data_IF_491280868268
#
_entry.id   IF_491280868268
#
_cell.length_a   1.000
_cell.length_b   1.000
_cell.length_c   1.000
_cell.angle_alpha   90.00
_cell.angle_beta   90.00
_cell.angle_gamma   90.00
#
_symmetry.space_group_name_H-M   'P 1'
#
loop_
_entity.id
_entity.type
_entity.pdbx_description
1 polymer ?
#
# COMPACT_ATOMS: atom_id res chain seq x y z
N UNK A 1 3.33 -12.93 -21.60
CA UNK A 1 3.99 -12.18 -20.61
C UNK A 1 2.95 -11.05 -20.19
N UNK A 2 2.74 -10.85 -18.76
CA UNK A 2 2.07 -10.17 -17.65
C UNK A 2 2.96 -8.47 -17.89
N UNK A 3 4.23 -8.39 -17.92
CA UNK A 3 4.94 -6.89 -18.42
C UNK A 3 5.76 -7.02 -19.04
N UNK A 4 5.79 -5.40 -19.72
CA UNK A 4 6.68 -5.02 -20.86
C UNK A 4 7.76 -5.11 -20.61
N UNK A 5 8.76 -5.04 -21.45
CA UNK A 5 10.69 -5.38 -21.96
C UNK A 5 10.80 -4.31 -20.87
N UNK A 6 10.41 -3.58 -19.48
CA UNK A 6 10.55 -2.10 -19.06
C UNK A 6 11.65 -2.63 -17.87
N UNK A 7 12.62 -2.00 -17.23
CA UNK A 7 12.97 -2.26 -16.06
C UNK A 7 11.97 -2.09 -14.62
N UNK A 8 11.71 -3.32 -13.70
CA UNK A 8 11.40 -3.10 -12.65
C UNK A 8 11.57 -3.22 -11.12
N UNK A 9 11.22 -2.12 -10.50
CA UNK A 9 11.12 -1.81 -8.91
C UNK A 9 10.29 -2.68 -8.32
N UNK A 10 10.37 -3.26 -7.21
CA UNK A 10 9.91 -3.95 -6.13
C UNK A 10 9.52 -3.28 -4.74
N UNK A 11 8.53 -2.73 -4.32
CA UNK A 11 8.06 -2.29 -3.36
C UNK A 11 7.24 -3.26 -2.18
N UNK A 12 7.75 -3.14 -1.01
CA UNK A 12 7.42 -4.30 -0.19
C UNK A 12 6.50 -3.51 1.00
N UNK A 13 5.24 -3.07 1.04
CA UNK A 13 4.25 -2.76 2.05
C UNK A 13 4.02 -3.45 3.22
N UNK A 14 4.82 -3.89 4.28
CA UNK A 14 3.86 -4.43 6.06
C UNK A 14 3.32 -3.62 6.65
N UNK A 15 2.75 -3.94 7.35
CA UNK A 15 1.21 -3.12 8.14
C UNK A 15 1.84 -3.61 9.80
N UNK A 16 1.63 -2.45 10.19
CA UNK A 16 1.52 -3.03 12.12
C UNK A 16 0.62 -3.70 12.54
N UNK A 17 0.84 -4.99 13.57
CA UNK A 17 0.39 -5.32 14.08
C UNK A 17 -1.36 -5.77 13.98
N UNK A 18 -1.78 -4.65 14.42
CA UNK A 18 -3.17 -4.46 14.54
C UNK A 18 -4.22 -4.81 13.41
N UNK A 19 -3.53 -3.76 12.04
CA UNK A 19 -3.94 -3.80 10.52
C UNK A 19 -3.67 -4.21 10.13
N UNK A 20 -2.59 -5.64 10.32
CA UNK A 20 -2.79 -6.53 9.35
C UNK A 20 -3.90 -7.76 9.74
N UNK A 21 -4.45 -7.68 11.14
CA UNK A 21 -5.06 -8.36 11.68
C UNK A 21 -6.51 -7.94 11.29
N UNK A 22 -6.79 -6.72 10.72
CA UNK A 22 -8.18 -6.15 10.53
C UNK A 22 -8.47 -6.33 8.94
N UNK A 23 -7.30 -5.99 8.14
CA UNK A 23 -7.38 -6.35 6.75
C UNK A 23 -7.44 -7.38 6.39
N UNK A 24 -6.99 -8.78 6.95
CA UNK A 24 -7.32 -9.91 6.67
C UNK A 24 -8.57 -10.76 7.06
N UNK A 25 -9.51 -9.59 7.62
CA UNK A 25 -10.96 -9.81 8.04
C UNK A 25 -12.02 -8.96 7.19
N UNK A 26 -11.55 -8.02 6.82
CA UNK A 26 -12.23 -7.13 5.68
C UNK A 26 -11.53 -7.05 4.39
N UNK A 27 -11.49 -7.68 3.64
CA UNK A 27 -11.27 -7.64 1.62
C UNK A 27 -11.39 -6.02 1.28
N UNK A 28 -13.04 -5.88 1.58
CA UNK A 28 -12.70 -4.55 0.81
C UNK A 28 -12.31 -3.30 1.62
N UNK A 29 -12.21 -3.00 2.91
CA UNK A 29 -10.69 -2.51 3.37
C UNK A 29 -9.48 -2.78 3.03
N UNK A 30 -9.00 -3.93 2.87
CA UNK A 30 -7.93 -4.52 1.85
C UNK A 30 -7.98 -3.38 0.52
N UNK A 31 -8.59 -3.98 0.16
CA UNK A 31 -8.59 -3.46 -1.43
C UNK A 31 -8.56 -1.82 -1.43
N UNK A 32 -8.84 -1.03 -0.74
CA UNK A 32 -9.24 0.69 -0.60
C UNK A 32 -7.89 0.25 -0.03
N UNK A 33 -7.32 0.05 1.28
CA UNK A 33 -5.97 0.22 1.59
C UNK A 33 -4.53 0.23 0.03
N UNK A 34 -5.04 -0.34 -0.42
CA UNK A 34 -3.79 -1.14 -1.83
C UNK A 34 -4.43 0.01 -2.92
N UNK A 35 -5.75 0.83 -3.13
CA UNK A 35 -5.78 1.74 -3.67
C UNK A 35 -5.07 3.39 -3.54
N UNK A 36 -5.16 3.10 -1.77
CA UNK A 36 -4.31 4.38 -1.25
C UNK A 36 -2.67 4.33 -1.62
N UNK A 37 -2.50 3.31 -1.35
CA UNK A 37 -0.90 2.48 -1.57
C UNK A 37 -0.31 2.71 -3.15
N UNK A 38 -0.96 2.08 -3.73
CA UNK A 38 -0.97 2.19 -5.48
C UNK A 38 -1.06 3.93 -5.66
N UNK A 39 -1.97 4.33 -5.60
CA UNK A 39 -2.18 6.31 -5.40
C UNK A 39 -1.18 6.45 -4.95
N UNK A 40 -0.50 6.62 -4.33
CA UNK A 40 0.33 7.72 -3.57
C UNK A 40 2.15 7.27 -4.66
N UNK A 41 2.39 5.44 -4.53
CA UNK A 41 3.33 5.41 -5.40
C UNK A 41 3.55 5.79 -6.35
N UNK A 42 1.95 6.00 -7.14
CA UNK A 42 2.32 6.37 -8.55
C UNK A 42 2.17 7.91 -8.46
N UNK A 43 1.97 8.31 -7.91
CA UNK A 43 1.77 10.19 -7.47
C UNK A 43 3.31 10.64 -7.47
N UNK A 44 4.27 9.55 -6.21
CA UNK A 44 5.35 9.44 -6.35
C UNK A 44 6.49 9.57 -7.23
N UNK A 45 6.15 8.53 -8.53
CA UNK A 45 7.06 8.22 -9.68
C UNK A 45 6.62 9.29 -10.35
N UNK A 46 5.13 9.38 -11.31
CA UNK A 46 5.57 10.39 -12.06
C UNK A 46 5.88 12.24 -11.54
N UNK A 47 5.96 12.75 -10.16
CA UNK A 47 6.00 13.39 -10.06
C UNK A 47 7.87 13.39 -10.18
N UNK A 48 8.52 12.60 -9.85
CA UNK A 48 9.78 12.17 -9.62
C UNK A 48 10.33 12.16 -11.12
N UNK A 49 9.59 11.32 -11.96
CA UNK A 49 10.01 11.59 -13.11
C UNK A 49 9.93 13.37 -14.01
N UNK A 50 9.23 14.16 -13.32
CA UNK A 50 8.82 15.38 -13.61
C UNK A 50 7.53 16.05 -14.41
N UNK A 51 6.71 15.00 -14.72
CA UNK A 51 5.70 14.79 -15.04
C UNK A 51 4.25 15.20 -13.68
N UNK A 52 3.03 15.14 -14.32
CA UNK A 52 1.88 15.42 -13.85
C UNK A 52 0.31 14.32 -14.29
N UNK A 53 0.03 13.87 -13.10
CA UNK A 53 -0.93 12.93 -12.90
C UNK A 53 -2.02 13.40 -14.79
N UNK A 54 -2.19 13.89 -15.34
CA UNK A 54 -2.48 13.98 -16.55
C UNK A 54 -1.72 13.90 -17.74
N UNK A 55 -0.38 14.11 -17.71
CA UNK A 55 0.58 13.71 -18.56
C UNK A 55 1.20 12.43 -18.48
N UNK A 56 1.54 11.38 -17.54
CA UNK A 56 1.83 10.31 -17.51
C UNK A 56 1.28 9.24 -16.46
N UNK A 57 1.56 7.86 -17.07
CA UNK A 57 1.34 6.80 -16.76
C UNK A 57 2.07 5.59 -15.92
N UNK A 58 1.77 4.80 -14.77
CA UNK A 58 1.97 4.25 -14.17
C UNK A 58 1.72 2.79 -14.57
N UNK A 59 2.32 1.73 -14.11
CA UNK A 59 1.91 0.12 -14.22
C UNK A 59 2.81 -0.48 -13.23
N UNK A 60 1.52 -1.33 -12.42
CA UNK A 60 2.30 -2.11 -11.50
C UNK A 60 1.30 -3.34 -11.37
N UNK A 61 1.85 -4.37 -10.70
CA UNK A 61 1.41 -5.62 -10.44
C UNK A 61 1.27 -5.82 -8.66
N UNK A 62 0.53 -6.24 -8.41
CA UNK A 62 0.73 -6.49 -6.42
C UNK A 62 0.11 -7.90 -6.22
N UNK A 63 0.44 -8.84 -5.68
CA UNK A 63 0.84 -9.58 -4.94
C UNK A 63 0.21 -9.69 -3.71
N UNK A 64 -0.96 -10.04 -3.14
CA UNK A 64 -1.50 -9.84 -1.73
C UNK A 64 -1.07 -10.98 -0.97
N UNK A 65 0.36 -10.85 -0.11
CA UNK A 65 0.50 -11.96 0.69
C UNK A 65 -0.12 -11.77 2.08
N UNK A 66 -0.73 -12.99 2.46
CA UNK A 66 -1.67 -12.96 3.57
C UNK A 66 -0.82 -14.34 4.56
N UNK A 67 0.67 -14.25 4.32
CA UNK A 67 0.94 -15.10 5.49
C UNK A 67 2.38 -15.04 5.28
N UNK A 68 3.50 -15.14 6.42
CA UNK A 68 4.68 -15.43 6.73
C UNK A 68 5.47 -16.70 6.34
N UNK A 69 6.37 -16.83 6.54
CA UNK A 69 6.95 -18.12 6.42
C UNK A 69 6.77 -18.82 7.35
N UNK A 70 6.38 -18.45 8.77
CA UNK A 70 5.72 -19.85 9.11
C UNK A 70 4.22 -20.11 9.58
N UNK A 71 3.97 -19.16 8.44
CA UNK A 71 2.31 -19.54 8.28
C UNK A 71 1.46 -18.68 9.08
N UNK A 72 2.19 -18.12 9.52
CA UNK A 72 1.73 -16.84 10.58
C UNK A 72 0.64 -15.87 9.93
N UNK A 73 -0.26 -15.43 9.96
CA UNK A 73 -1.52 -14.54 9.61
C UNK A 73 -0.29 -13.34 9.71
N UNK A 74 -0.17 -12.82 7.97
CA UNK A 74 0.91 -11.50 7.65
C UNK A 74 0.53 -11.10 6.54
N UNK A 75 -0.35 -10.16 6.37
CA UNK A 75 -1.06 -9.35 5.03
C UNK A 75 0.16 -7.95 5.29
N UNK A 76 0.86 -8.55 3.87
CA UNK A 76 1.26 -7.76 3.31
C UNK A 76 1.08 -7.37 1.66
N UNK A 77 1.90 -6.26 1.50
CA UNK A 77 1.87 -6.11 -0.48
C UNK A 77 2.77 -6.20 -1.13
N UNK A 78 3.35 -7.63 -1.97
CA UNK A 78 4.34 -7.34 -2.97
C UNK A 78 4.01 -6.39 -4.46
N UNK A 79 4.50 -5.15 -4.43
CA UNK A 79 3.89 -4.53 -5.56
C UNK A 79 5.43 -4.25 -6.72
N UNK A 80 5.02 -5.02 -7.91
CA UNK A 80 6.00 -4.65 -8.79
C UNK A 80 5.64 -3.59 -9.89
N UNK A 81 6.29 -2.54 -9.47
CA UNK A 81 6.27 -1.03 -10.23
C UNK A 81 6.92 -1.32 -11.63
N UNK A 82 6.75 -0.79 -12.84
CA UNK A 82 7.66 -0.59 -13.99
C UNK A 82 8.27 0.45 -13.05
N UNK A 83 9.41 0.78 -13.13
CA UNK A 83 10.61 1.59 -12.88
C UNK A 83 10.86 2.96 -13.32
N UNK A 84 9.32 3.54 -13.38
CA UNK A 84 9.34 4.64 -14.48
C UNK A 84 7.85 5.03 -14.85
N UNK A 85 7.70 6.18 -15.73
CA UNK A 85 6.78 6.18 -16.22
C UNK A 85 6.17 5.75 -17.62
N UNK A 86 5.22 5.90 -18.45
CA UNK A 86 4.83 6.64 -19.56
C UNK A 86 4.17 7.69 -19.99
N UNK A 87 4.92 8.53 -20.64
CA UNK A 87 4.55 9.94 -20.94
C UNK A 87 4.67 9.99 -22.56
N UNK A 88 3.61 11.06 -23.20
CA UNK A 88 3.79 11.54 -24.10
C UNK A 88 4.93 12.79 -24.82
N UNK A 89 5.89 12.23 -25.88
CA UNK A 89 7.00 13.22 -25.98
C UNK A 89 6.28 14.15 -27.17
N UNK A 90 7.01 15.17 -27.57
CA UNK A 90 6.72 16.35 -28.51
C UNK A 90 6.38 15.91 -29.70
N UNK A 91 5.72 14.44 -30.14
CA UNK A 91 5.86 13.95 -31.58
C UNK A 91 4.55 13.11 -31.45
N UNK A 92 3.62 12.99 -30.08
CA UNK A 92 2.55 12.06 -29.70
C UNK A 92 2.76 10.97 -29.27
N UNK A 93 4.11 10.40 -29.16
CA UNK A 93 4.12 9.04 -28.95
C UNK A 93 4.65 9.23 -27.65
N UNK A 94 4.05 7.76 -27.15
CA UNK A 94 4.44 7.06 -25.63
C UNK A 94 5.75 6.55 -25.55
N UNK A 95 6.45 7.32 -24.40
CA UNK A 95 7.86 6.62 -24.07
C UNK A 95 8.20 6.49 -23.04
N UNK A 96 8.69 5.68 -22.37
CA UNK A 96 8.93 5.24 -20.92
C UNK A 96 10.46 6.13 -20.75
N UNK A 97 9.98 6.74 -19.16
CA UNK A 97 11.09 7.32 -18.43
C UNK A 97 11.02 6.91 -17.42
N UNK A 98 12.35 6.57 -17.18
CA UNK A 98 12.84 5.78 -16.12
C UNK A 98 13.35 6.59 -15.19
N UNK A 99 12.74 6.44 -13.85
CA UNK A 99 13.25 6.91 -12.40
C UNK A 99 14.33 6.89 -11.80
N UNK A 100 15.02 7.16 -11.11
CA UNK A 100 15.98 7.09 -10.46
C UNK A 100 15.49 6.12 -9.06
N UNK A 101 16.31 5.13 -7.76
CA UNK A 101 16.20 4.88 -7.12
C UNK A 101 15.06 5.72 -6.18
N UNK A 102 14.34 5.59 -5.13
CA UNK A 102 14.02 6.47 -4.19
C UNK A 102 15.00 6.89 -2.97
N UNK A 103 15.23 7.74 -2.67
CA UNK A 103 16.18 8.29 -1.45
C UNK A 103 15.72 7.83 -0.10
N UNK A 104 16.43 7.66 0.67
CA UNK A 104 15.93 7.63 1.99
C UNK A 104 14.63 8.45 2.67
N UNK A 105 14.81 9.94 2.29
CA UNK A 105 14.09 11.15 2.87
C UNK A 105 12.55 10.79 1.92
N UNK A 106 12.58 10.14 0.59
CA UNK A 106 11.72 10.00 0.09
C UNK A 106 11.21 9.06 0.53
N UNK A 107 11.60 7.58 0.65
CA UNK A 107 11.15 6.51 1.65
C UNK A 107 10.16 7.23 2.52
N UNK A 108 10.87 7.91 3.64
CA UNK A 108 10.25 8.30 4.98
C UNK A 108 8.53 9.14 4.62
N UNK A 109 9.09 10.07 3.72
CA UNK A 109 7.75 11.09 2.98
C UNK A 109 6.45 10.16 2.45
N UNK A 110 6.90 9.05 2.06
CA UNK A 110 5.83 7.64 1.79
C UNK A 110 5.69 7.27 2.98
N UNK A 111 6.52 7.19 3.45
CA UNK A 111 5.89 6.06 4.92
C UNK A 111 4.82 6.41 5.78
N UNK A 112 5.03 8.19 5.79
CA UNK A 112 4.36 9.15 6.67
C UNK A 112 3.11 9.78 5.85
N UNK A 113 3.54 9.69 4.74
CA UNK A 113 1.86 9.77 3.70
C UNK A 113 1.32 8.33 3.50
N UNK A 114 1.53 7.28 3.67
CA UNK A 114 1.07 6.49 3.48
C UNK A 114 0.10 5.83 4.91
N UNK A 115 0.99 5.96 5.73
CA UNK A 115 0.30 5.89 7.39
C UNK A 115 -0.84 6.71 7.51
N UNK A 116 -0.92 8.07 7.08
CA UNK A 116 -1.35 9.66 7.41
C UNK A 116 -2.95 9.17 6.36
N UNK A 117 -2.63 9.17 5.15
CA UNK A 117 -3.98 8.75 4.31
C UNK A 117 -4.97 7.60 4.88
N UNK A 118 -4.02 6.02 5.30
CA UNK A 118 -4.56 4.79 5.92
C UNK A 118 -5.18 5.59 6.87
N UNK A 119 -4.77 6.16 7.95
CA UNK A 119 -5.45 6.41 9.23
C UNK A 119 -6.41 7.03 9.24
N UNK A 120 -6.86 7.96 8.18
CA UNK A 120 -7.53 9.14 7.63
C UNK A 120 -8.68 8.57 7.06
N UNK A 121 -8.33 7.13 6.33
CA UNK A 121 -9.43 6.37 5.66
C UNK A 121 -10.16 5.38 6.37
N UNK A 122 -9.27 4.82 7.55
CA UNK A 122 -10.24 4.07 8.69
C UNK A 122 -10.92 5.23 9.65
N UNK A 123 -10.32 6.66 10.09
CA UNK A 123 -10.98 7.40 11.13
C UNK A 123 -12.72 7.47 10.19
N UNK A 124 -12.60 7.71 9.05
CA UNK A 124 -13.40 8.21 8.30
C UNK A 124 -14.92 7.06 7.83
N UNK A 125 -14.26 5.80 8.46
CA UNK A 125 -15.64 4.81 8.12
C UNK A 125 -15.35 4.27 9.41
N UNK A 126 -15.42 5.27 10.95
CA UNK A 126 -15.41 4.42 12.36
C UNK A 126 -14.30 3.48 12.73
N UNK A 127 -13.55 3.19 12.11
CA UNK A 127 -12.78 1.93 12.14
C UNK A 127 -11.24 2.39 13.36
N UNK A 128 -10.95 3.91 13.28
CA UNK A 128 -10.31 3.80 14.20
C UNK A 128 -10.80 5.57 14.92
N UNK A 129 -10.67 5.08 16.33
CA UNK A 129 -10.75 6.33 17.09
C UNK A 129 -9.77 7.39 17.30
N UNK A 130 -9.16 8.37 17.12
CA UNK A 130 -8.34 9.14 17.96
C UNK A 130 -8.88 9.98 19.55
N UNK A 131 -7.59 9.41 19.89
CA UNK A 131 -8.07 9.99 21.11
C UNK A 131 -6.74 11.04 21.24
N UNK A 132 -6.58 11.96 21.95
CA UNK A 132 -5.89 13.42 21.67
C UNK A 132 -4.22 12.83 21.91
N UNK A 133 -4.28 11.67 22.88
CA UNK A 133 -2.63 11.21 23.14
C UNK A 133 -2.26 10.36 22.35
N UNK A 134 -3.36 8.51 21.98
CA UNK A 134 -2.91 7.72 21.08
C UNK A 134 -4.20 7.50 20.12
N UNK A 135 -3.64 6.62 19.48
CA UNK A 135 -4.26 6.24 18.16
C UNK A 135 -4.97 4.59 18.30
N UNK A 136 -6.09 4.54 18.31
CA UNK A 136 -6.64 2.92 18.95
C UNK A 136 -7.93 2.67 17.88
N UNK A 137 -7.18 0.94 17.23
CA UNK A 137 -8.20 0.59 16.67
C UNK A 137 -10.00 0.35 17.23
N UNK A 138 -10.71 0.64 16.72
CA UNK A 138 -12.33 0.11 17.15
C UNK A 138 -12.18 -1.04 16.59
N UNK A 139 -12.26 -2.28 16.98
CA UNK A 139 -12.78 -3.43 16.28
C UNK A 139 -14.38 -3.30 17.29
N UNK A 140 -15.12 -3.16 16.80
CA UNK A 140 -16.52 -3.57 17.38
C UNK A 140 -16.66 -5.59 17.58
N UNK A 141 -15.97 -4.84 19.10
CA UNK A 141 -16.18 -6.30 19.65
C UNK A 141 -17.64 -7.22 19.85
N UNK A 142 -18.04 -7.61 18.72
CA UNK A 142 -19.38 -8.94 18.75
C UNK A 142 -19.28 -9.64 19.68
N UNK A 143 -19.51 -10.10 21.11
CA UNK A 143 -19.11 -11.20 21.83
C UNK A 143 -18.01 -12.19 21.23
N UNK A 144 -17.38 -12.73 22.28
CA UNK A 144 -16.65 -13.52 22.65
C UNK A 144 -16.60 -14.83 21.09
N UNK A 145 -16.42 -14.16 19.66
CA UNK A 145 -15.95 -14.37 18.55
C UNK A 145 -14.36 -15.65 18.67
N UNK A 146 -14.43 -16.76 19.50
CA UNK A 146 -13.10 -17.37 19.52
C UNK A 146 -12.08 -17.43 18.20
N UNK A 147 -12.79 -17.19 17.43
CA UNK A 147 -11.95 -16.86 16.02
C UNK A 147 -11.77 -15.57 15.53
N UNK A 148 -12.17 -14.73 16.48
CA UNK A 148 -11.13 -13.66 17.16
C UNK A 148 -9.69 -13.88 17.89
N UNK A 149 -9.75 -14.83 18.62
CA UNK A 149 -8.68 -15.03 19.11
C UNK A 149 -7.65 -15.62 18.62
N UNK A 150 -7.97 -16.96 17.90
CA UNK A 150 -7.74 -17.94 17.14
C UNK A 150 -6.71 -16.83 16.28
N UNK A 151 -7.35 -16.09 15.23
CA UNK A 151 -6.83 -14.97 14.48
C UNK A 151 -5.51 -14.21 15.11
N UNK A 152 -6.16 -13.50 16.52
CA UNK A 152 -4.63 -12.99 16.94
C UNK A 152 -4.03 -13.50 17.31
N UNK A 153 -3.84 -15.02 17.81
CA UNK A 153 -2.66 -15.63 17.93
C UNK A 153 -1.71 -16.21 17.15
N UNK A 154 -2.89 -16.28 15.79
CA UNK A 154 -2.10 -17.07 14.52
C UNK A 154 -0.92 -15.68 14.03
N UNK A 155 -1.15 -14.11 14.14
CA UNK A 155 -0.24 -12.81 13.65
C UNK A 155 1.18 -13.04 14.44
N UNK A 156 0.94 -13.66 15.63
CA UNK A 156 2.22 -13.30 16.60
C UNK A 156 3.15 -14.56 16.51
N UNK A 157 4.11 -14.43 15.51
CA UNK A 157 5.82 -15.43 15.60
C UNK A 157 6.74 -14.78 14.91
#
# INVERSE_FOLDING_TARGET
EVFPKEPIRQWVLSFPFQLRFLLARHPQLMGQVLSIVYRTLSTHLIKKAGYTKASAQTGSVTLIQRFGSALNLNVHYHMLFLDGVYAEDDYGKQRFHRVKAPTYDELNTLAHTLSHRIARCMEKRGILERDAENTWLTLEEGEDDTLTQLHGASVTY
#
